data_IF_981236606843
#
_entry.id   IF_981236606843
#
_cell.length_a   1.000
_cell.length_b   1.000
_cell.length_c   1.000
_cell.angle_alpha   90.00
_cell.angle_beta   90.00
_cell.angle_gamma   90.00
#
_symmetry.space_group_name_H-M   'P 1'
#
loop_
_entity.id
_entity.type
_entity.pdbx_description
1 polymer ?
#
# COMPACT_ATOMS: atom_id res chain seq x y z
N UNK A 1 4.34 17.67 -5.83
CA UNK A 1 4.84 16.53 -6.93
C UNK A 1 3.60 15.84 -7.26
N UNK A 2 4.20 15.68 -8.64
CA UNK A 2 3.34 15.09 -9.30
C UNK A 2 3.86 13.54 -10.19
N UNK A 3 2.98 12.81 -9.62
CA UNK A 3 2.91 11.08 -10.48
C UNK A 3 1.79 11.41 -10.97
N UNK A 4 1.40 10.92 -12.47
CA UNK A 4 1.08 11.15 -13.58
C UNK A 4 0.10 9.93 -13.42
N UNK A 5 -1.39 10.49 -13.21
CA UNK A 5 -2.38 9.71 -13.01
C UNK A 5 -2.84 9.47 -11.45
N UNK A 6 -1.42 9.89 -10.28
CA UNK A 6 -2.16 9.51 -9.50
C UNK A 6 -3.20 10.43 -9.05
N UNK A 7 -4.14 10.44 -8.96
CA UNK A 7 -5.20 11.42 -7.84
C UNK A 7 -5.90 10.57 -6.67
N UNK A 8 -4.77 11.06 -5.27
CA UNK A 8 -5.71 10.13 -4.35
C UNK A 8 -7.13 10.57 -3.77
N UNK A 9 -7.42 9.48 -3.06
CA UNK A 9 -8.99 9.93 -2.56
C UNK A 9 -8.74 9.23 -1.33
N UNK A 10 -8.48 10.33 -0.08
CA UNK A 10 -8.69 10.03 0.69
C UNK A 10 -9.42 9.34 1.77
N UNK A 11 -9.38 8.55 2.63
CA UNK A 11 -10.59 7.72 3.61
C UNK A 11 -10.31 7.67 4.91
N UNK A 12 -10.92 7.97 5.86
CA UNK A 12 -10.63 8.03 7.49
C UNK A 12 -11.36 7.02 8.21
N UNK A 13 -11.10 5.98 8.50
CA UNK A 13 -11.46 4.79 9.44
C UNK A 13 -12.42 3.78 8.64
N UNK A 14 -12.07 2.55 9.49
CA UNK A 14 -12.67 0.98 8.73
C UNK A 14 -14.02 1.05 8.27
N UNK A 15 -14.93 1.53 8.06
CA UNK A 15 -16.37 1.62 7.80
C UNK A 15 -16.12 2.42 5.86
N UNK A 16 -15.50 3.69 6.27
CA UNK A 16 -15.40 4.00 4.80
C UNK A 16 -14.46 3.31 4.09
N UNK A 17 -13.37 2.96 4.33
CA UNK A 17 -12.30 1.71 3.25
C UNK A 17 -13.31 1.34 3.00
N UNK A 18 -14.17 0.24 4.20
CA UNK A 18 -14.59 -1.01 3.78
C UNK A 18 -15.80 -0.87 3.11
N UNK A 19 -16.42 0.64 2.53
CA UNK A 19 -17.43 0.79 1.96
C UNK A 19 -16.79 1.17 0.46
N UNK A 20 -16.09 1.85 0.25
CA UNK A 20 -15.19 1.90 -0.97
C UNK A 20 -14.49 0.75 -1.83
N UNK A 21 -14.10 0.30 -0.59
CA UNK A 21 -13.30 -1.02 -1.49
C UNK A 21 -13.29 -2.25 -1.26
N UNK A 22 -13.95 -2.87 -0.29
CA UNK A 22 -13.71 -3.89 0.45
C UNK A 22 -14.36 -5.02 -1.49
N UNK A 23 -15.59 -4.67 -1.80
CA UNK A 23 -15.79 -5.50 -2.84
C UNK A 23 -14.65 -5.81 -4.29
N UNK A 24 -13.76 -5.24 -4.45
CA UNK A 24 -12.62 -4.53 -5.18
C UNK A 24 -11.78 -5.17 -4.85
N UNK A 25 -11.09 -5.35 -3.27
CA UNK A 25 -10.17 -5.98 -2.96
C UNK A 25 -10.43 -7.51 -3.36
N UNK A 26 -11.64 -7.65 -3.40
CA UNK A 26 -12.05 -9.44 -2.86
C UNK A 26 -11.70 -9.95 -4.04
N UNK A 27 -11.82 -9.43 -5.15
CA UNK A 27 -11.31 -9.83 -6.42
C UNK A 27 -10.13 -9.93 -6.92
N UNK A 28 -8.95 -9.98 -5.87
CA UNK A 28 -8.02 -9.80 -5.98
C UNK A 28 -7.28 -11.71 -5.62
N UNK A 29 -8.34 -12.12 -4.39
CA UNK A 29 -7.80 -12.89 -3.96
C UNK A 29 -8.07 -14.10 -5.48
N UNK A 30 -7.18 -15.40 -5.23
CA UNK A 30 -6.69 -16.44 -6.16
C UNK A 30 -5.61 -15.56 -7.22
N UNK A 31 -5.59 -14.22 -7.45
CA UNK A 31 -5.00 -13.52 -8.62
C UNK A 31 -3.27 -13.64 -7.78
N UNK A 32 -2.37 -13.84 -8.30
CA UNK A 32 -0.99 -13.66 -8.61
C UNK A 32 -0.07 -12.60 -8.49
N UNK A 33 0.59 -12.04 -7.42
CA UNK A 33 0.85 -10.80 -7.45
C UNK A 33 2.71 -11.42 -8.57
N UNK A 34 2.42 -10.14 -9.66
CA UNK A 34 3.36 -10.16 -11.06
C UNK A 34 3.98 -9.01 -10.88
N UNK A 35 4.05 -8.20 -10.04
CA UNK A 35 5.21 -7.04 -9.92
C UNK A 35 4.60 -6.15 -8.93
N UNK A 36 5.54 -5.25 -8.99
CA UNK A 36 5.58 -3.85 -7.82
C UNK A 36 5.85 -3.05 -8.18
N UNK A 37 5.84 -1.69 -7.92
CA UNK A 37 6.80 -0.34 -7.92
C UNK A 37 6.71 0.72 -6.73
N UNK A 38 7.70 0.93 -6.30
CA UNK A 38 7.97 2.19 -5.15
C UNK A 38 8.53 3.35 -6.19
N UNK A 39 8.35 4.25 -4.87
CA UNK A 39 9.54 5.43 -5.89
C UNK A 39 10.82 5.34 -4.92
N UNK A 40 12.01 5.32 -5.01
CA UNK A 40 13.36 5.44 -4.87
C UNK A 40 14.10 6.84 -5.59
N UNK A 41 15.06 7.44 -4.33
CA UNK A 41 15.80 8.46 -4.64
C UNK A 41 16.83 7.87 -5.58
N UNK A 42 17.17 8.36 -6.75
CA UNK A 42 18.17 8.03 -7.67
C UNK A 42 19.90 8.23 -6.75
N UNK A 43 19.85 9.06 -6.08
CA UNK A 43 20.84 9.61 -5.41
C UNK A 43 21.29 8.40 -4.30
N UNK A 44 20.69 8.16 -3.97
CA UNK A 44 20.56 7.51 -2.38
C UNK A 44 20.07 6.09 -1.94
N UNK A 45 18.71 5.65 -3.84
CA UNK A 45 18.17 4.58 -3.24
C UNK A 45 17.33 4.25 -2.33
N UNK A 46 16.81 5.48 -1.54
CA UNK A 46 15.96 5.86 -0.10
C UNK A 46 14.71 5.70 -0.62
N UNK A 47 14.10 5.07 -0.38
CA UNK A 47 12.55 4.61 -0.17
C UNK A 47 12.00 5.99 -0.27
N UNK A 48 11.16 6.66 -0.65
CA UNK A 48 10.35 7.81 -0.65
C UNK A 48 8.83 7.57 -0.37
N UNK A 49 8.28 6.94 0.85
CA UNK A 49 7.48 6.39 1.62
C UNK A 49 6.23 6.96 1.40
N UNK A 50 6.15 8.61 1.17
CA UNK A 50 5.19 9.66 1.10
C UNK A 50 4.20 8.81 -0.83
N UNK A 51 5.04 8.19 -1.92
CA UNK A 51 4.20 8.05 -2.31
C UNK A 51 3.55 6.83 -2.18
N UNK A 52 2.97 6.09 -3.43
CA UNK A 52 1.55 5.29 -3.23
C UNK A 52 3.05 3.99 -3.74
N UNK A 53 2.35 3.13 -2.68
CA UNK A 53 3.00 1.50 -2.82
C UNK A 53 1.96 1.25 -4.10
N UNK A 54 2.51 0.63 -5.18
CA UNK A 54 1.71 -0.50 -6.46
C UNK A 54 2.28 -1.50 -6.13
N UNK A 55 0.82 -2.49 -6.25
CA UNK A 55 1.07 -4.22 -6.36
C UNK A 55 0.42 -4.34 -7.88
N UNK A 56 0.88 -5.19 -8.20
CA UNK A 56 0.36 -5.61 -9.83
C UNK A 56 -0.43 -6.89 -9.95
N UNK A 57 -1.73 -7.42 -9.98
CA UNK A 57 -1.96 -8.94 -9.89
C UNK A 57 -2.77 -9.07 -10.92
N UNK A 58 -1.89 -10.00 -11.71
CA UNK A 58 -2.34 -10.33 -13.16
C UNK A 58 -3.07 -9.49 -13.82
N UNK A 59 -2.41 -7.92 -13.77
CA UNK A 59 -2.58 -6.92 -14.56
C UNK A 59 -4.03 -5.71 -14.28
N UNK A 60 -3.73 -5.93 -13.00
CA UNK A 60 -4.90 -5.14 -11.70
C UNK A 60 -3.82 -4.47 -11.31
N UNK A 61 -3.53 -3.28 -11.24
CA UNK A 61 -2.67 -2.70 -10.39
C UNK A 61 -3.84 -1.81 -9.19
N UNK A 62 -3.26 -1.90 -8.18
CA UNK A 62 -3.59 -1.76 -6.42
C UNK A 62 -2.57 -0.79 -6.45
N UNK A 63 -3.08 0.74 -5.91
CA UNK A 63 -2.18 1.75 -5.36
C UNK A 63 -2.41 2.26 -3.91
N UNK A 64 -1.83 1.54 -3.17
CA UNK A 64 -2.48 1.88 -1.75
C UNK A 64 -1.41 3.31 -1.04
N UNK A 65 -1.89 4.62 -0.46
CA UNK A 65 -1.11 5.44 -0.30
C UNK A 65 -1.56 5.97 1.02
N UNK A 66 -0.77 5.94 2.00
CA UNK A 66 -1.11 6.59 3.67
C UNK A 66 -0.73 8.10 3.27
N UNK A 67 -1.91 8.89 4.43
CA UNK A 67 -1.32 10.87 4.39
C UNK A 67 -1.97 10.93 5.96
N UNK A 68 -1.31 11.67 6.46
CA UNK A 68 -1.83 11.84 7.61
C UNK A 68 -1.45 10.80 9.04
N UNK A 69 -2.25 11.11 9.50
CA UNK A 69 -2.31 10.23 10.73
C UNK A 69 -3.07 8.37 10.73
N UNK A 70 -4.24 8.94 9.91
CA UNK A 70 -5.30 8.89 9.77
C UNK A 70 -6.11 8.31 8.45
N UNK A 71 -5.29 9.18 6.90
CA UNK A 71 -5.92 8.77 5.88
C UNK A 71 -5.37 7.55 4.97
N UNK A 72 -6.06 7.06 4.27
CA UNK A 72 -5.95 5.89 3.36
C UNK A 72 -6.55 6.28 1.97
N UNK A 73 -5.86 5.98 1.03
CA UNK A 73 -6.27 6.24 -0.22
C UNK A 73 -5.99 4.38 -0.79
N UNK A 74 -7.15 3.79 -1.87
CA UNK A 74 -6.76 2.79 -2.69
C UNK A 74 -7.00 3.19 -4.15
N UNK A 75 -6.00 3.21 -4.97
CA UNK A 75 -6.34 3.42 -6.31
C UNK A 75 -6.14 2.60 -7.07
N UNK A 76 -6.48 2.38 -8.35
CA UNK A 76 -6.90 0.94 -8.74
C UNK A 76 -6.09 1.65 -10.69
N UNK A 77 -5.07 1.61 -11.03
CA UNK A 77 -4.74 0.77 -12.34
C UNK A 77 -4.58 2.81 -13.51
N UNK A 78 -4.53 3.43 -12.33
CA UNK A 78 -4.53 5.04 -12.58
C UNK A 78 -2.54 5.63 -12.73
N UNK A 79 -2.08 4.78 -12.24
CA UNK A 79 -0.20 5.13 -12.39
C UNK A 79 0.92 4.80 -13.31
N UNK A 80 0.80 5.13 -14.49
CA UNK A 80 1.71 4.81 -15.13
C UNK A 80 3.65 4.78 -14.85
N UNK A 81 4.65 3.82 -14.35
CA UNK A 81 5.33 4.05 -13.87
C UNK A 81 6.30 4.07 -14.83
N UNK A 82 6.14 4.31 -16.39
CA UNK A 82 7.14 4.45 -17.32
C UNK A 82 7.23 6.27 -17.30
N UNK A 83 5.96 6.56 -16.68
CA UNK A 83 6.11 8.50 -16.40
C UNK A 83 7.14 8.97 -15.64
N UNK A 84 7.80 9.95 -16.33
CA UNK A 84 8.60 10.43 -14.98
C UNK A 84 7.85 11.17 -13.84
N UNK A 85 8.25 11.12 -12.94
CA UNK A 85 8.32 12.04 -11.18
C UNK A 85 8.41 13.43 -11.82
N UNK A 86 7.39 14.15 -11.53
CA UNK A 86 7.77 15.97 -11.73
C UNK A 86 7.74 16.32 -10.48
N UNK A 87 7.89 18.16 -10.62
CA UNK A 87 8.20 18.68 -9.46
C UNK A 87 8.82 18.44 -8.30
N UNK A 88 9.98 18.18 -9.00
CA UNK A 88 11.80 17.63 -7.75
C UNK A 88 12.11 18.29 -8.35
N UNK A 89 12.50 18.93 -9.67
CA UNK A 89 13.56 19.95 -10.19
C UNK A 89 14.17 20.68 -9.19
N UNK A 90 13.34 21.24 -8.02
CA UNK A 90 14.48 21.93 -7.70
C UNK A 90 15.06 21.26 -5.95
N UNK A 91 15.06 20.63 -6.06
CA UNK A 91 15.30 19.22 -4.97
C UNK A 91 16.66 18.95 -4.89
N UNK A 92 17.41 18.05 -4.26
CA UNK A 92 18.78 17.70 -4.89
C UNK A 92 18.78 16.08 -5.24
N UNK A 93 17.08 15.79 -4.91
CA UNK A 93 17.15 14.40 -4.73
C UNK A 93 16.44 14.04 -6.38
N UNK A 94 15.99 12.94 -7.04
CA UNK A 94 15.48 12.64 -8.00
C UNK A 94 14.74 11.39 -7.33
N UNK A 95 13.35 11.33 -7.70
CA UNK A 95 12.13 10.46 -7.31
C UNK A 95 12.57 9.58 -8.28
N UNK A 96 12.43 8.36 -8.77
CA UNK A 96 12.19 7.56 -9.69
C UNK A 96 11.22 5.85 -9.39
N UNK A 97 10.31 5.82 -10.41
CA UNK A 97 10.14 4.27 -10.16
C UNK A 97 10.75 3.37 -9.96
N UNK A 98 11.12 2.13 -8.85
CA UNK A 98 11.79 1.34 -8.95
C UNK A 98 10.49 0.22 -8.98
N UNK A 99 11.16 -1.16 -9.51
CA UNK A 99 10.52 -2.61 -9.47
C UNK A 99 11.17 -3.58 -8.92
N UNK A 100 12.27 -2.84 -7.76
CA UNK A 100 12.80 -3.82 -7.30
C UNK A 100 13.04 -3.25 -5.61
N UNK A 101 12.66 -4.90 -4.53
CA UNK A 101 12.66 -4.43 -3.05
C UNK A 101 12.90 -6.08 -2.50
N UNK A 102 13.83 -6.53 -1.53
CA UNK A 102 14.44 -7.39 -0.81
C UNK A 102 13.08 -8.01 0.13
N UNK A 103 12.10 -6.65 0.58
CA UNK A 103 10.59 -7.17 1.19
C UNK A 103 9.47 -7.90 0.29
N UNK A 104 9.75 -6.94 -1.08
CA UNK A 104 8.66 -7.75 -2.03
C UNK A 104 8.53 -8.72 -3.06
N UNK A 105 10.24 -8.74 -3.22
CA UNK A 105 10.31 -9.26 -4.29
C UNK A 105 10.11 -11.29 -4.23
N UNK A 106 10.42 -11.79 -2.67
CA UNK A 106 9.58 -13.07 -2.07
C UNK A 106 8.46 -13.63 -2.65
N UNK A 107 7.42 -12.49 -2.42
CA UNK A 107 6.04 -12.55 -2.67
C UNK A 107 5.61 -12.41 -4.12
N UNK A 108 6.52 -11.77 -4.64
CA UNK A 108 6.24 -12.06 -6.71
C UNK A 108 6.19 -13.33 -7.10
N UNK A 109 5.12 -13.62 -7.66
CA UNK A 109 4.73 -14.96 -8.20
C UNK A 109 4.28 -15.41 -7.36
N UNK A 110 3.82 -15.90 -6.91
CA UNK A 110 2.61 -15.97 -5.84
C UNK A 110 1.26 -15.64 -5.40
N UNK A 111 0.47 -16.65 -5.57
CA UNK A 111 -1.21 -16.31 -5.46
C UNK A 111 -1.69 -15.73 -4.07
N UNK A 112 -2.25 -14.44 -3.74
CA UNK A 112 -2.89 -13.94 -3.00
C UNK A 112 -4.28 -14.93 -2.39
N UNK A 113 -3.94 -15.38 -1.30
CA UNK A 113 -5.43 -16.62 -0.11
C UNK A 113 -6.21 -15.25 0.10
N UNK A 114 -5.88 -14.15 0.34
CA UNK A 114 -6.78 -13.69 1.50
C UNK A 114 -6.57 -12.35 1.41
N UNK A 115 -7.35 -11.34 1.58
CA UNK A 115 -6.78 -9.75 1.60
C UNK A 115 -8.02 -9.28 3.19
N UNK A 116 -7.36 -8.27 3.46
CA UNK A 116 -7.77 -7.98 4.84
C UNK A 116 -7.73 -6.31 5.00
N UNK A 117 -8.45 -5.73 5.72
CA UNK A 117 -8.45 -4.24 6.15
C UNK A 117 -8.20 -4.33 7.50
N UNK A 118 -6.90 -3.30 7.77
CA UNK A 118 -6.50 -3.68 10.02
C UNK A 118 -6.94 -2.40 10.58
N UNK A 119 -7.82 -2.50 10.97
CA UNK A 119 -8.29 -1.82 12.23
C UNK A 119 -6.93 -1.52 13.27
N UNK A 120 -6.28 -0.50 13.43
CA UNK A 120 -5.47 -0.01 14.63
C UNK A 120 -6.36 -0.33 15.52
N UNK A 121 -6.30 -0.92 16.93
CA UNK A 121 -7.12 -0.34 17.83
C UNK A 121 -6.47 -0.65 19.26
N UNK A 122 -5.40 -0.45 19.87
CA UNK A 122 -4.60 -0.48 20.96
C UNK A 122 -5.04 -0.41 22.20
N UNK A 123 -4.63 -0.94 22.98
CA UNK A 123 -5.23 -1.14 24.67
C UNK A 123 -5.65 0.27 25.37
N UNK A 124 -3.99 0.99 24.83
CA UNK A 124 -3.54 2.66 25.97
C UNK A 124 -3.69 3.85 24.98
N UNK A 125 -4.07 4.66 25.06
CA UNK A 125 -4.09 5.47 24.61
C UNK A 125 -3.32 5.66 23.11
N UNK A 126 -3.41 5.76 21.91
CA UNK A 126 -2.47 5.94 20.90
C UNK A 126 -2.93 6.95 20.02
N UNK A 127 -2.63 7.96 19.27
CA UNK A 127 -3.03 8.80 18.12
C UNK A 127 -3.11 7.85 16.91
N UNK A 128 -2.44 6.92 16.54
CA UNK A 128 -2.79 6.27 15.19
C UNK A 128 -4.35 5.04 15.65
N UNK A 129 -4.78 4.99 16.83
CA UNK A 129 -5.86 4.21 17.30
C UNK A 129 -7.14 4.46 15.78
N UNK A 130 -7.49 3.55 15.01
CA UNK A 130 -8.23 3.97 13.65
C UNK A 130 -7.88 3.80 12.87
N UNK A 131 -6.17 3.78 12.91
CA UNK A 131 -5.95 4.04 11.33
C UNK A 131 -6.12 2.59 10.93
N UNK A 132 -6.40 2.40 9.30
CA UNK A 132 -6.90 1.35 8.32
C UNK A 132 -5.29 0.83 7.70
N UNK A 133 -5.20 -0.08 7.83
CA UNK A 133 -4.16 -0.59 6.79
C UNK A 133 -4.82 -2.23 5.74
N UNK A 134 -4.12 -1.87 4.62
CA UNK A 134 -4.14 -3.19 3.80
C UNK A 134 -3.56 -4.32 4.08
N UNK A 135 -3.63 -5.51 4.20
CA UNK A 135 -2.92 -6.71 4.53
C UNK A 135 -3.67 -7.77 3.15
N UNK A 136 -2.26 -8.45 2.49
CA UNK A 136 -2.30 -9.12 1.13
C UNK A 136 -1.50 -10.54 2.01
N UNK A 137 -2.52 -11.68 2.09
CA UNK A 137 -1.97 -12.95 3.12
C UNK A 137 -1.78 -13.85 1.63
N UNK A 138 -0.22 -14.65 1.34
CA UNK A 138 0.66 -15.41 0.41
C UNK A 138 0.33 -16.39 1.40
N UNK A 139 0.83 -17.43 0.54
CA UNK A 139 1.53 -19.09 0.93
C UNK A 139 2.38 -18.63 2.04
N UNK A 140 3.51 -18.07 1.73
CA UNK A 140 4.94 -17.81 2.33
C UNK A 140 4.51 -16.72 3.18
N UNK A 141 3.97 -15.70 3.71
CA UNK A 141 3.50 -15.12 4.42
C UNK A 141 2.61 -14.02 4.34
N UNK A 142 2.33 -12.67 5.24
CA UNK A 142 1.73 -11.70 4.83
C UNK A 142 2.51 -10.42 4.50
N UNK A 143 2.27 -9.67 3.86
CA UNK A 143 2.52 -8.06 3.40
C UNK A 143 1.55 -7.09 3.66
N UNK A 144 1.71 -6.07 4.47
CA UNK A 144 0.94 -5.15 4.92
C UNK A 144 1.52 -3.89 4.52
N UNK A 145 0.78 -2.80 3.96
CA UNK A 145 0.92 -1.57 3.76
C UNK A 145 0.23 -0.81 5.06
N UNK A 146 0.94 0.00 6.47
CA UNK A 146 0.76 0.16 6.90
C UNK A 146 0.32 1.87 6.88
N UNK A 147 -0.19 3.04 7.91
CA UNK A 147 0.61 3.63 7.90
C UNK A 147 1.34 3.94 9.09
N UNK A 148 2.16 4.52 8.29
CA UNK A 148 3.97 5.16 9.60
C UNK A 148 3.76 6.33 9.92
N UNK A 149 2.67 7.45 10.10
CA UNK A 149 2.81 8.37 10.51
C UNK A 149 2.97 9.59 9.60
N UNK A 150 2.29 9.42 9.01
CA UNK A 150 2.04 10.25 7.84
C UNK A 150 2.65 9.66 6.37
N UNK A 151 3.29 8.78 6.22
CA UNK A 151 3.92 8.02 5.36
C UNK A 151 3.54 6.76 5.51
N UNK A 152 3.76 5.85 4.17
CA UNK A 152 3.51 4.16 3.92
C UNK A 152 4.65 3.76 4.64
N UNK A 153 4.44 2.78 5.42
CA UNK A 153 5.22 1.72 5.70
C UNK A 153 4.75 0.77 5.50
N UNK A 154 5.70 -1.07 5.19
CA UNK A 154 5.95 -1.77 4.52
C UNK A 154 6.33 -2.92 5.85
N UNK A 155 5.15 -3.75 6.15
CA UNK A 155 5.25 -4.96 7.34
C UNK A 155 5.39 -6.16 6.88
N UNK A 156 5.70 -6.58 6.99
CA UNK A 156 6.23 -8.60 6.62
C UNK A 156 5.91 -9.67 7.70
N UNK A 157 4.90 -10.63 7.60
CA UNK A 157 4.78 -11.78 8.55
C UNK A 157 4.06 -11.30 9.23
N UNK A 158 3.71 -11.85 10.45
CA UNK A 158 2.61 -11.63 11.64
C UNK A 158 1.87 -10.40 11.52
N UNK A 159 0.73 -9.83 11.75
CA UNK A 159 0.28 -8.54 12.08
C UNK A 159 0.50 -8.37 13.84
N UNK A 160 0.63 -7.30 14.20
CA UNK A 160 0.41 -6.98 15.83
C UNK A 160 -0.44 -7.53 16.17
N UNK A 161 -0.81 -8.00 17.73
CA UNK A 161 -2.06 -8.31 18.32
C UNK A 161 -3.04 -7.36 18.78
N UNK A 162 -2.79 -5.73 18.51
CA UNK A 162 -3.93 -4.63 18.55
C UNK A 162 -4.70 -4.36 16.86
N UNK A 163 -3.99 -5.01 16.08
CA UNK A 163 -5.21 -5.04 14.79
C UNK A 163 -6.32 -5.86 14.90
N UNK A 164 -7.54 -4.97 14.99
CA UNK A 164 -8.99 -6.01 14.55
C UNK A 164 -8.65 -6.22 12.74
N UNK A 165 -8.76 -7.63 12.45
CA UNK A 165 -8.81 -7.59 11.20
C UNK A 165 -10.44 -7.96 10.46
N UNK A 166 -10.75 -7.19 9.28
CA UNK A 166 -11.55 -6.97 8.67
C UNK A 166 -11.44 -7.87 7.28
N UNK A 167 -11.65 -9.17 7.36
CA UNK A 167 -11.98 -10.03 6.10
C UNK A 167 -12.78 -9.63 5.25
N UNK A 168 -12.01 -9.85 3.66
CA UNK A 168 -12.97 -9.42 2.70
C UNK A 168 -12.50 -10.13 1.58
N UNK A 169 -13.54 -10.98 0.97
CA UNK A 169 -14.10 -11.85 0.57
C UNK A 169 -14.10 -13.19 1.11
N UNK A 170 -14.73 -14.63 0.44
CA UNK A 170 -14.42 -15.41 1.43
C UNK A 170 -13.07 -16.53 1.16
#
# INVERSE_FOLDING_TARGET
MGISGFEPSFLVGIEAARQAHASRLATLVGRRLTGFALVRFVENGDWFADCPVLLDFDGLQVEVCHSKLDELSIGWNTIDTAATITGWESFELTPQWSHSDEHLEPFVGQELREVALLEWRPAEHDLAAGTVAVEFAFIEGCLRIVNGLDENRIEIGAAQPDYIRHRLGR
#
